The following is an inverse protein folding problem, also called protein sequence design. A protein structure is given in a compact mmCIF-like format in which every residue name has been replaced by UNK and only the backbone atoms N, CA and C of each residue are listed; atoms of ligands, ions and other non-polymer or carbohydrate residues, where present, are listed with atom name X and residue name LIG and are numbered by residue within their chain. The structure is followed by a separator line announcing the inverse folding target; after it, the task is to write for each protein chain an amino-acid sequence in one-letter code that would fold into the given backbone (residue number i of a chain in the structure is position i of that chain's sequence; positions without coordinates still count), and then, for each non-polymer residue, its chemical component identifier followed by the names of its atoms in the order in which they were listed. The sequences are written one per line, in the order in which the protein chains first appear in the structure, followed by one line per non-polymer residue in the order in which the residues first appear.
data_IF_781867749252
#
_entry.id   IF_781867749252
#
_cell.length_a   1.000
_cell.length_b   1.000
_cell.length_c   1.000
_cell.angle_alpha   90.00
_cell.angle_beta   90.00
_cell.angle_gamma   90.00
#
_symmetry.space_group_name_H-M   'P 1'
#
loop_
_entity.id
_entity.type
_entity.pdbx_description
1 polymer ?
#
# COMPACT_ATOMS: atom_id res chain seq x y z
N UNK A 1 -7.28 -11.67 -14.77
CA UNK A 1 -6.62 -11.34 -13.78
C UNK A 1 -6.23 -10.10 -14.15
N UNK A 2 -6.37 -8.80 -13.15
CA UNK A 2 -6.10 -7.42 -13.40
C UNK A 2 -4.41 -7.82 -13.21
N UNK A 3 -3.33 -7.24 -14.11
CA UNK A 3 -2.43 -7.16 -13.65
C UNK A 3 -1.91 -6.21 -12.68
N UNK A 4 -0.79 -6.39 -11.81
CA UNK A 4 -0.66 -5.08 -11.06
C UNK A 4 -0.44 -4.06 -11.50
N UNK A 5 0.16 -3.85 -12.57
CA UNK A 5 0.95 -3.02 -13.37
C UNK A 5 -0.68 -2.20 -13.34
N UNK A 6 -1.43 -2.22 -14.10
CA UNK A 6 -3.78 -1.80 -14.21
C UNK A 6 -3.80 -1.93 -12.92
N UNK A 7 -3.57 -2.07 -11.86
CA UNK A 7 -4.27 -1.61 -10.67
C UNK A 7 -3.69 -0.48 -9.81
N UNK A 8 -2.39 -0.31 -10.25
CA UNK A 8 -1.65 0.80 -9.87
C UNK A 8 -1.88 2.30 -10.60
N UNK A 9 -2.45 1.56 -11.56
CA UNK A 9 -2.74 3.31 -12.89
C UNK A 9 -4.41 3.46 -12.34
N UNK A 10 -5.20 2.75 -11.76
CA UNK A 10 -6.67 2.83 -11.40
C UNK A 10 -6.34 4.07 -10.34
N UNK A 11 -8.05 4.54 -10.41
CA UNK A 11 -8.03 5.68 -8.88
C UNK A 11 -8.12 4.94 -7.82
N UNK A 12 -7.84 5.57 -6.42
CA UNK A 12 -8.40 5.26 -5.52
C UNK A 12 -10.10 4.16 -5.77
N UNK A 13 -10.73 5.14 -5.88
CA UNK A 13 -12.30 4.90 -5.84
C UNK A 13 -12.63 3.90 -7.00
N UNK A 14 -12.01 3.71 -7.83
CA UNK A 14 -12.06 2.58 -8.67
C UNK A 14 -11.45 0.87 -8.47
N UNK A 15 -10.34 1.27 -7.60
CA UNK A 15 -9.75 0.26 -6.52
C UNK A 15 -10.36 -0.45 -5.24
N UNK A 16 -11.14 0.54 -4.70
CA UNK A 16 -12.43 0.55 -4.00
C UNK A 16 -13.21 -0.35 -4.23
N UNK A 17 -13.83 0.09 -5.23
CA UNK A 17 -14.96 -0.68 -5.86
C UNK A 17 -14.54 -1.86 -6.20
N UNK A 18 -13.56 -2.25 -6.78
CA UNK A 18 -13.10 -3.85 -7.72
C UNK A 18 -12.92 -4.20 -6.12
N UNK A 19 -12.58 -3.58 -5.40
CA UNK A 19 -12.20 -4.42 -4.03
C UNK A 19 -13.86 -5.07 -3.48
N UNK A 20 -14.58 -4.36 -3.26
CA UNK A 20 -16.18 -4.63 -2.87
C UNK A 20 -16.94 -5.48 -3.91
N UNK A 21 -16.66 -5.25 -5.28
CA UNK A 21 -16.99 -6.60 -6.27
C UNK A 21 -16.21 -7.56 -5.71
N UNK A 22 -15.60 -7.76 -5.45
CA UNK A 22 -14.58 -8.78 -5.52
C UNK A 22 -14.67 -9.43 -4.23
N UNK A 23 -15.30 -9.09 -3.19
CA UNK A 23 -15.46 -9.25 -1.76
C UNK A 23 -17.11 -9.82 -1.82
N UNK A 24 -17.75 -9.21 -2.63
CA UNK A 24 -19.29 -9.53 -2.88
C UNK A 24 -19.27 -11.49 -3.51
N UNK A 25 -18.16 -10.98 -4.53
CA UNK A 25 -17.83 -12.03 -5.32
C UNK A 25 -17.64 -13.53 -4.78
N UNK A 26 -16.67 -13.38 -3.71
CA UNK A 26 -15.81 -14.38 -2.50
C UNK A 26 -16.77 -14.52 -1.82
N UNK A 27 -18.03 -13.90 -1.34
CA UNK A 27 -19.16 -14.17 -0.31
C UNK A 27 -19.82 -15.02 -0.73
N UNK A 28 -20.55 -14.88 -2.25
CA UNK A 28 -21.62 -16.04 -2.79
C UNK A 28 -20.52 -17.01 -3.71
N UNK A 29 -18.98 -17.19 -3.91
CA UNK A 29 -18.41 -18.29 -3.86
C UNK A 29 -18.13 -19.26 -2.79
N UNK A 30 -18.51 -18.91 -1.50
CA UNK A 30 -18.50 -19.15 -0.51
C UNK A 30 -19.64 -19.73 0.10
N UNK A 31 -20.87 -19.39 -0.46
CA UNK A 31 -22.72 -20.16 -0.45
C UNK A 31 -22.16 -20.76 -1.43
N UNK A 32 -21.67 -21.18 -2.35
CA UNK A 32 -21.95 -21.63 -3.61
C UNK A 32 -21.08 -23.22 -2.92
N UNK A 33 -20.07 -23.19 -2.39
CA UNK A 33 -19.48 -24.14 -1.69
C UNK A 33 -19.69 -24.37 -0.69
N UNK A 34 -20.79 -23.96 0.66
CA UNK A 34 -21.16 -24.82 1.35
C UNK A 34 -22.67 -25.53 0.96
N UNK A 35 -23.10 -24.95 -0.45
CA UNK A 35 -24.42 -25.82 -0.94
C UNK A 35 -24.15 -27.15 -1.98
N UNK A 36 -22.44 -26.95 -1.56
CA UNK A 36 -21.74 -27.95 -2.63
C UNK A 36 -21.90 -28.29 -3.97
N UNK A 37 -22.60 -26.65 -4.76
CA UNK A 37 -23.35 -26.50 -6.50
C UNK A 37 -21.88 -25.82 -6.89
N UNK A 38 -20.69 -25.69 -6.60
CA UNK A 38 -19.83 -24.68 -6.91
C UNK A 38 -18.91 -25.94 -8.10
N UNK A 39 -19.07 -25.35 -9.49
CA UNK A 39 -18.97 -25.93 -10.43
C UNK A 39 -16.58 -25.52 -11.06
N UNK A 40 -16.78 -24.46 -10.45
CA UNK A 40 -15.36 -23.93 -10.33
C UNK A 40 -14.54 -23.56 -9.68
N UNK A 41 -13.98 -24.85 -8.96
CA UNK A 41 -13.35 -24.35 -6.96
C UNK A 41 -11.93 -23.31 -7.06
N UNK A 42 -11.53 -23.51 -8.20
CA UNK A 42 -10.33 -22.86 -9.17
C UNK A 42 -10.71 -21.31 -8.71
N UNK A 43 -11.97 -21.01 -9.26
CA UNK A 43 -12.39 -19.33 -9.02
C UNK A 43 -12.15 -18.51 -7.62
N UNK A 44 -12.32 -19.44 -6.34
CA UNK A 44 -11.76 -19.03 -5.07
C UNK A 44 -10.54 -18.50 -4.86
N UNK A 45 -9.62 -19.26 -5.59
CA UNK A 45 -8.33 -19.04 -5.51
C UNK A 45 -7.81 -18.00 -5.90
N UNK A 46 -8.44 -17.23 -7.14
CA UNK A 46 -8.00 -15.86 -8.08
C UNK A 46 -9.08 -14.98 -7.49
N UNK A 47 -10.12 -15.48 -7.31
CA UNK A 47 -10.53 -14.45 -6.43
C UNK A 47 -10.19 -13.45 -4.92
N UNK A 48 -9.24 -14.80 -3.98
CA UNK A 48 -8.71 -14.63 -3.07
C UNK A 48 -7.35 -13.72 -3.07
N UNK A 49 -6.89 -13.88 -4.30
CA UNK A 49 -5.60 -13.59 -5.16
C UNK A 49 -5.94 -11.72 -5.27
N UNK A 50 -7.16 -11.41 -6.62
CA UNK A 50 -7.59 -10.51 -6.66
C UNK A 50 -7.48 -9.34 -5.46
N UNK A 51 -8.35 -9.87 -4.29
CA UNK A 51 -8.83 -8.86 -2.95
C UNK A 51 -7.59 -8.73 -2.43
N UNK A 52 -6.10 -9.75 -1.95
CA UNK A 52 -4.99 -9.81 -1.72
C UNK A 52 -4.03 -8.70 -2.37
N UNK A 53 -4.32 -8.75 -4.18
CA UNK A 53 -3.64 -7.39 -4.73
C UNK A 53 -4.05 -5.95 -4.40
N UNK A 54 -5.47 -6.51 -4.67
CA UNK A 54 -5.95 -4.66 -4.50
C UNK A 54 -5.56 -4.15 -2.93
N UNK A 55 -6.17 -4.96 -2.10
CA UNK A 55 -5.44 -4.49 -0.79
C UNK A 55 -4.09 -3.99 -0.49
N UNK A 56 -3.35 -5.03 -1.19
CA UNK A 56 -1.42 -4.23 -1.18
C UNK A 56 -1.58 -3.13 -1.31
N UNK A 57 -2.24 -2.93 -3.31
CA UNK A 57 -2.20 -1.61 -3.87
C UNK A 57 -2.58 -0.22 -2.70
N UNK A 58 -3.59 -0.24 -2.24
CA UNK A 58 -4.11 0.46 -1.27
C UNK A 58 -3.72 0.88 0.09
N UNK A 59 -3.05 -0.26 0.56
CA UNK A 59 -1.84 0.15 1.70
C UNK A 59 -0.65 0.58 1.31
N UNK A 60 0.05 -0.01 0.04
CA UNK A 60 1.08 0.86 -0.21
C UNK A 60 0.91 2.61 -0.53
N UNK A 61 -0.44 2.79 -0.95
CA UNK A 61 -0.58 4.16 -1.47
C UNK A 61 -1.11 5.03 0.08
N UNK A 62 -1.46 4.14 1.50
CA UNK A 62 -1.40 4.84 2.28
C UNK A 62 -0.09 4.84 2.80
N UNK A 63 0.50 4.20 2.86
CA UNK A 63 2.13 4.80 3.32
C UNK A 63 2.61 5.38 2.73
N UNK A 64 2.61 5.86 1.27
CA UNK A 64 3.11 6.97 1.06
C UNK A 64 2.84 7.95 1.21
N UNK A 65 1.14 8.23 1.60
CA UNK A 65 0.49 9.09 1.94
C UNK A 65 0.95 9.55 3.57
N UNK A 66 1.03 8.28 4.08
CA UNK A 66 1.69 8.51 5.96
C UNK A 66 2.97 9.02 5.93
N UNK A 67 3.71 8.46 4.73
CA UNK A 67 5.15 8.83 5.03
C UNK A 67 5.04 10.85 4.73
N UNK A 68 4.92 10.74 3.91
CA UNK A 68 4.69 12.65 3.01
C UNK A 68 4.35 13.46 4.28
N UNK A 69 2.84 12.95 4.90
CA UNK A 69 2.87 13.75 6.15
C UNK A 69 3.61 13.92 7.29
N UNK A 70 3.85 12.58 7.55
CA UNK A 70 4.75 12.31 8.93
C UNK A 70 6.40 13.05 8.83
N UNK A 71 6.99 13.54 7.86
CA UNK A 71 7.82 14.42 7.55
C UNK A 71 7.90 15.33 6.89
N UNK A 72 7.90 16.90 7.89
CA UNK A 72 7.68 17.77 6.92
C UNK A 72 8.57 18.46 6.14
N UNK A 73 10.22 18.26 6.09
CA UNK A 73 10.56 18.22 4.95
C UNK A 73 10.97 17.49 4.16
N UNK A 74 10.00 16.32 3.72
CA UNK A 74 9.34 16.13 2.63
C UNK A 74 8.36 16.74 2.18
N UNK A 75 7.51 16.86 2.38
CA UNK A 75 6.20 17.67 2.36
C UNK A 75 6.64 19.02 1.65
N UNK A 76 7.84 19.35 2.51
CA UNK A 76 8.07 21.17 1.64
C UNK A 76 8.77 20.62 0.13
N UNK A 77 9.24 19.74 -0.01
CA UNK A 77 9.91 18.92 -1.48
C UNK A 77 8.70 19.30 -2.32
N UNK A 78 7.85 17.98 -1.94
CA UNK A 78 6.59 17.77 -3.04
C UNK A 78 6.10 19.03 -2.96
N UNK A 79 5.80 20.14 -1.97
CA UNK A 79 4.82 20.98 -2.75
C UNK A 79 5.42 21.56 -3.52
N UNK A 80 4.22 22.02 -4.62
CA UNK A 80 4.48 22.70 -5.95
C UNK A 80 4.64 22.06 -6.84
N UNK A 81 5.31 20.74 -6.65
CA UNK A 81 6.26 19.35 -7.56
C UNK A 81 4.84 18.54 -8.40
N UNK A 82 4.86 18.04 -9.13
CA UNK A 82 4.07 16.75 -9.47
C UNK A 82 5.38 15.78 -8.77
N UNK A 83 4.66 14.93 -8.14
CA UNK A 83 5.66 13.68 -8.16
C UNK A 83 5.02 12.76 -8.29
N UNK A 84 5.75 11.59 -8.18
CA UNK A 84 5.28 9.62 -8.22
C UNK A 84 5.95 8.83 -7.00
N UNK A 85 5.80 8.20 -6.25
CA UNK A 85 6.06 7.48 -5.17
C UNK A 85 5.69 6.09 -5.54
N UNK A 86 6.86 4.99 -5.00
CA UNK A 86 6.85 3.86 -5.29
C UNK A 86 6.61 3.50 -3.45
N UNK A 87 5.92 2.62 -3.01
CA UNK A 87 6.56 1.98 -1.13
C UNK A 87 6.86 0.59 -1.84
N UNK A 88 7.67 0.30 -1.11
CA UNK A 88 8.88 -1.34 -1.62
C UNK A 88 8.92 -1.64 0.40
N UNK A 89 8.51 -3.20 0.33
CA UNK A 89 9.42 -3.34 1.61
C UNK A 89 10.58 -4.13 1.58
N UNK A 90 11.44 -3.99 2.27
CA UNK A 90 12.72 -4.36 2.40
C UNK A 90 13.27 -5.62 3.02
N UNK A 91 13.43 -6.28 3.24
CA UNK A 91 13.63 -7.50 4.17
C UNK A 91 14.59 -7.54 4.60
N UNK A 92 15.72 -6.97 4.48
CA UNK A 92 16.77 -7.12 5.48
C UNK A 92 16.81 -5.77 6.47
N UNK A 93 16.43 -5.03 5.93
CA UNK A 93 15.63 -3.57 7.38
C UNK A 93 14.44 -3.79 8.06
N UNK A 94 13.74 -4.79 7.51
CA UNK A 94 12.31 -5.57 8.00
C UNK A 94 11.45 -3.91 8.17
N UNK A 95 11.68 -3.08 7.19
CA UNK A 95 11.08 -1.71 6.70
C UNK A 95 10.52 -1.38 5.10
N UNK A 96 9.36 -1.00 5.17
CA UNK A 96 8.95 -0.27 3.95
C UNK A 96 10.21 1.13 3.26
N UNK A 97 10.66 0.66 2.78
CA UNK A 97 10.98 2.25 1.83
C UNK A 97 10.30 3.04 0.82
N UNK A 98 9.75 4.03 1.15
CA UNK A 98 8.84 4.55 0.23
C UNK A 98 9.86 5.67 -0.32
N UNK A 99 10.10 5.51 -1.23
CA UNK A 99 10.90 6.51 -2.42
C UNK A 99 9.96 7.83 -3.26
N UNK A 100 10.10 9.03 -3.13
CA UNK A 100 9.78 9.62 -3.49
C UNK A 100 10.46 10.68 -4.95
N UNK A 101 9.75 10.42 -6.49
CA UNK A 101 10.46 10.94 -7.11
C UNK A 101 9.87 11.97 -8.16
N UNK A 102 10.33 12.68 -8.80
CA UNK A 102 9.83 14.02 -9.72
C UNK A 102 9.34 12.88 -10.85
N UNK A 103 8.55 13.87 -11.54
CA UNK A 103 7.57 12.96 -13.24
C UNK A 103 9.14 12.76 -14.39
N UNK A 104 9.92 13.65 -14.23
CA UNK A 104 11.66 13.29 -14.44
C UNK A 104 11.84 11.86 -14.53
N UNK A 105 11.86 11.22 -12.95
CA UNK A 105 12.37 10.14 -12.43
C UNK A 105 13.65 10.06 -12.04
N UNK A 106 13.99 11.88 -11.14
CA UNK A 106 15.04 12.19 -10.42
C UNK A 106 14.25 12.05 -9.19
N UNK A 107 14.93 11.32 -8.16
CA UNK A 107 14.93 11.23 -6.86
C UNK A 107 14.85 12.22 -5.62
N UNK A 108 13.97 12.66 -5.10
CA UNK A 108 13.46 13.65 -4.60
C UNK A 108 13.69 13.36 -2.87
N UNK A 109 13.10 11.93 -2.75
CA UNK A 109 13.73 11.60 -1.14
C UNK A 109 13.22 10.48 -1.10
N UNK A 110 13.67 9.71 0.23
CA UNK A 110 13.43 8.08 0.12
C UNK A 110 12.87 8.34 2.34
N UNK A 111 11.84 7.53 2.03
CA UNK A 111 11.45 7.43 4.17
C UNK A 111 11.08 5.86 3.97
N UNK A 112 11.66 5.54 5.11
CA UNK A 112 11.64 3.84 5.95
C UNK A 112 10.98 4.05 6.36
N UNK A 113 9.73 3.57 6.35
CA UNK A 113 8.19 3.30 7.58
C UNK A 113 8.42 2.09 7.88
N UNK A 114 8.37 2.13 9.29
CA UNK A 114 8.72 0.34 9.73
C UNK A 114 6.91 0.60 10.34
N UNK A 115 6.22 -0.78 10.50
CA UNK A 115 5.12 -1.11 10.67
C UNK A 115 4.73 -1.90 11.52
N UNK A 116 6.45 -2.39 12.05
CA UNK A 116 6.71 -3.46 12.80
C UNK A 116 6.89 -3.35 14.01
N UNK A 117 7.30 -1.91 14.87
CA UNK A 117 7.49 -1.94 15.92
C UNK A 117 6.23 -1.98 16.63
N UNK A 118 6.64 -3.18 18.02
CA UNK A 118 5.85 -3.18 18.91
C UNK A 118 5.67 -1.37 19.50
N UNK A 119 4.46 -1.26 19.30
CA UNK A 119 4.80 0.04 20.21
C UNK A 119 4.71 0.10 21.46
N UNK A 120 5.73 1.48 21.80
CA UNK A 120 6.78 1.39 23.18
C UNK A 120 5.31 1.91 23.78
N UNK A 121 5.19 0.82 25.34
CA UNK A 121 4.08 1.26 26.04
C UNK A 121 4.52 2.42 27.10
N UNK A 122 3.45 3.05 27.72
CA UNK A 122 4.09 4.47 28.74
C UNK A 122 4.86 5.55 27.89
N UNK A 123 5.15 6.64 28.60
CA UNK A 123 5.77 7.98 28.04
C UNK A 123 6.59 7.74 27.21
N UNK A 124 6.93 6.32 26.46
CA UNK A 124 7.95 6.87 25.07
C UNK A 124 6.93 6.25 24.08
N UNK A 125 5.68 6.04 24.42
CA UNK A 125 4.72 5.94 23.17
C UNK A 125 4.64 7.58 22.67
N UNK A 126 4.92 8.60 22.89
CA UNK A 126 4.84 10.09 22.53
C UNK A 126 5.47 10.46 21.54
N UNK A 127 6.72 9.73 20.88
CA UNK A 127 7.41 9.61 19.81
C UNK A 127 8.08 8.39 19.32
N UNK A 128 6.73 7.88 18.89
CA UNK A 128 6.61 6.30 18.21
C UNK A 128 6.59 7.01 16.65
N UNK A 129 7.65 7.52 16.12
CA UNK A 129 7.88 7.95 15.06
C UNK A 129 7.88 6.93 14.04
N UNK A 130 6.73 7.04 12.93
CA UNK A 130 6.94 5.82 11.72
C UNK A 130 7.73 5.34 10.83
N UNK A 131 8.16 6.55 10.37
CA UNK A 131 9.43 6.70 9.43
C UNK A 131 10.80 7.00 10.78
N UNK A 132 11.56 6.13 10.45
CA UNK A 132 12.76 5.65 11.00
C UNK A 132 13.79 6.36 10.78
N UNK A 133 13.85 6.72 9.36
CA UNK A 133 14.86 7.24 8.72
C UNK A 133 14.48 7.85 7.02
N UNK A 134 15.12 9.11 6.83
CA UNK A 134 14.20 9.96 5.73
C UNK A 134 15.67 10.67 5.39
N UNK A 135 15.82 10.28 3.98
CA UNK A 135 17.13 11.19 3.25
C UNK A 135 16.35 11.92 2.19
N UNK A 136 16.72 13.40 1.98
CA UNK A 136 16.65 14.30 1.02
C UNK A 136 17.86 14.27 -0.09
N UNK A 137 16.84 14.13 -1.32
CA UNK A 137 18.15 14.72 -2.50
C UNK A 137 18.58 16.22 -2.11
N UNK A 138 20.16 16.52 -2.00
CA UNK A 138 20.72 17.39 -2.11
C UNK A 138 20.32 18.21 -3.75
#
# INVERSE_FOLDING_TARGET
MANIVELNQMSRDKLEKTLEEAREEMFNLRFQVASARLENTARLRQVRRQIAQVETVLHQRDLVTDAAVAEPAIAQLLDGNEWQAHARFIYEDSAWQVEFNDKSGKKLATAWVNLNKARPKGRAAQQAQMVIRHEVAR
#
